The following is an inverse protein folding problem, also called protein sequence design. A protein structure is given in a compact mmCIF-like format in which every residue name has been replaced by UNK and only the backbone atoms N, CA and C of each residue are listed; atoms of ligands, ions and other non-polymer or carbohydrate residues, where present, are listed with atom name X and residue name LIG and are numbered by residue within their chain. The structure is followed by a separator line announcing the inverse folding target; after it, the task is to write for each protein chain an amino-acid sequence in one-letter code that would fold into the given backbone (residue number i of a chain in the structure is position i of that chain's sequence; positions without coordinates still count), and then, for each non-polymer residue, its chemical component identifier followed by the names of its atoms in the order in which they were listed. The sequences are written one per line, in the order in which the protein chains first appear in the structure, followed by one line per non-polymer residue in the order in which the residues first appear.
data_IF_759598644653
#
_entry.id   IF_759598644653
#
_cell.length_a   1.000
_cell.length_b   1.000
_cell.length_c   1.000
_cell.angle_alpha   90.00
_cell.angle_beta   90.00
_cell.angle_gamma   90.00
#
_symmetry.space_group_name_H-M   'P 1'
#
loop_
_entity.id
_entity.type
_entity.pdbx_description
1 polymer ?
#
# COMPACT_ATOMS: atom_id res chain seq x y z
N UNK A 1 6.45 -18.85 11.29
CA UNK A 1 5.48 -17.64 11.91
C UNK A 1 5.10 -16.55 11.01
N UNK A 2 3.99 -16.95 11.05
CA UNK A 2 2.49 -15.84 9.91
C UNK A 2 2.76 -14.24 10.65
N UNK A 3 3.48 -13.66 9.60
CA UNK A 3 3.81 -12.03 9.89
C UNK A 3 2.00 -11.38 10.30
N UNK A 4 2.26 -11.50 11.30
CA UNK A 4 1.13 -10.47 11.62
C UNK A 4 0.89 -9.00 11.60
N UNK A 5 1.26 -8.37 10.02
CA UNK A 5 1.33 -6.88 10.16
C UNK A 5 0.23 -6.73 10.82
N UNK A 6 0.34 -5.81 11.66
CA UNK A 6 -0.21 -4.46 12.49
C UNK A 6 -1.22 -3.90 11.25
N UNK A 7 -2.57 -3.24 11.50
CA UNK A 7 -2.82 -2.35 10.41
C UNK A 7 -2.10 -0.57 10.99
N UNK A 8 -1.73 -0.88 11.80
CA UNK A 8 -0.46 0.25 11.53
C UNK A 8 0.50 0.31 10.88
N UNK A 9 1.35 -1.00 11.09
CA UNK A 9 2.68 -0.60 10.25
C UNK A 9 2.20 -0.85 8.74
N UNK A 10 0.92 -1.68 8.14
CA UNK A 10 0.90 -1.13 6.76
C UNK A 10 0.20 -0.31 6.49
N UNK A 11 -0.20 0.81 7.51
CA UNK A 11 -0.92 2.16 6.68
C UNK A 11 0.64 2.33 6.97
N UNK A 12 1.60 2.57 7.66
CA UNK A 12 3.05 3.30 7.66
C UNK A 12 3.66 2.91 6.88
N UNK A 13 3.57 1.62 6.12
CA UNK A 13 4.32 1.15 4.48
C UNK A 13 3.53 1.78 3.61
N UNK A 14 2.44 2.40 3.40
CA UNK A 14 1.84 2.73 2.04
C UNK A 14 2.15 4.48 2.66
N UNK A 15 2.16 4.80 3.96
CA UNK A 15 2.60 6.50 3.83
C UNK A 15 4.49 6.35 3.34
N UNK A 16 4.56 5.73 3.60
CA UNK A 16 6.63 5.80 3.53
C UNK A 16 6.44 5.56 1.86
N UNK A 17 5.83 4.41 1.08
CA UNK A 17 5.46 4.53 -0.29
C UNK A 17 4.86 5.40 -1.12
N UNK A 18 3.92 6.40 -0.40
CA UNK A 18 3.82 6.99 -0.92
C UNK A 18 4.38 8.52 -1.32
N UNK A 19 4.88 8.43 0.38
CA UNK A 19 6.20 9.78 -0.08
C UNK A 19 7.40 9.33 -0.82
N UNK A 20 7.69 8.23 -0.50
CA UNK A 20 9.50 8.00 -1.86
C UNK A 20 8.13 8.21 -3.81
N UNK A 21 6.71 8.02 -4.09
CA UNK A 21 6.43 7.79 -5.47
C UNK A 21 6.35 9.39 -5.38
N UNK A 22 5.78 10.13 -4.75
CA UNK A 22 5.87 11.67 -4.46
C UNK A 22 7.16 12.68 -5.09
N UNK A 23 8.14 11.74 -4.14
CA UNK A 23 9.88 11.95 -4.52
C UNK A 23 10.24 11.96 -5.39
N UNK A 24 9.61 10.51 -5.94
CA UNK A 24 10.12 10.40 -7.09
C UNK A 24 9.69 10.87 -8.64
N UNK A 25 8.01 11.47 -8.62
CA UNK A 25 7.31 12.02 -9.39
C UNK A 25 7.93 13.62 -9.21
N UNK A 26 8.73 14.00 -8.25
CA UNK A 26 9.15 15.42 -8.98
C UNK A 26 10.54 15.65 -8.91
N UNK A 27 11.29 14.21 -9.08
CA UNK A 27 12.48 14.00 -9.70
C UNK A 27 12.55 13.74 -10.92
N UNK A 28 11.85 13.86 -12.01
CA UNK A 28 11.44 13.83 -13.34
C UNK A 28 12.25 11.98 -13.45
N UNK A 29 11.47 11.16 -12.41
CA UNK A 29 12.23 9.74 -12.98
C UNK A 29 11.04 8.96 -13.66
N UNK A 30 11.90 8.26 -14.63
CA UNK A 30 11.23 7.54 -15.52
C UNK A 30 10.01 6.68 -15.41
N UNK A 31 8.94 7.31 -16.52
CA UNK A 31 7.24 6.99 -16.00
C UNK A 31 6.93 6.03 -15.98
N UNK A 32 8.21 4.47 -16.23
CA UNK A 32 8.03 3.25 -16.18
C UNK A 32 7.78 2.66 -14.76
N UNK A 33 8.77 3.54 -13.62
CA UNK A 33 9.03 3.25 -12.24
C UNK A 33 8.16 3.73 -12.12
N UNK A 34 7.32 5.02 -12.01
CA UNK A 34 6.51 5.82 -11.53
C UNK A 34 5.09 4.52 -12.03
N UNK A 35 4.96 4.25 -13.10
CA UNK A 35 3.80 3.28 -13.24
C UNK A 35 4.10 1.79 -12.40
N UNK A 36 4.81 1.47 -12.16
CA UNK A 36 5.43 0.21 -11.74
C UNK A 36 4.75 0.89 -9.89
N UNK A 37 5.29 1.14 -9.38
CA UNK A 37 5.41 1.83 -7.83
C UNK A 37 3.53 2.22 -7.46
N UNK A 38 3.12 2.62 -8.92
CA UNK A 38 1.56 3.39 -8.52
C UNK A 38 0.86 1.71 -8.44
N UNK A 39 1.13 0.71 -9.35
CA UNK A 39 0.33 -0.70 -9.78
C UNK A 39 0.56 -1.30 -8.07
N UNK A 40 2.18 -1.43 -7.76
CA UNK A 40 2.49 -1.97 -6.61
C UNK A 40 1.33 -1.26 -5.07
N UNK A 41 1.54 -0.05 -5.17
CA UNK A 41 0.50 0.92 -3.99
C UNK A 41 -1.02 0.51 -4.46
N UNK A 42 -1.59 0.05 -5.43
CA UNK A 42 -3.23 -0.34 -6.00
C UNK A 42 -3.36 -1.44 -5.66
N UNK A 43 -2.46 -2.22 -5.60
CA UNK A 43 -2.48 -3.54 -4.77
C UNK A 43 -2.57 -3.71 -3.45
N UNK A 44 -1.45 -3.39 -2.52
CA UNK A 44 -1.90 -2.77 -1.25
C UNK A 44 -2.97 -2.44 -0.34
N UNK A 45 -3.39 -1.19 -1.58
CA UNK A 45 -4.99 -0.91 -0.85
C UNK A 45 -5.48 -1.86 -0.95
N UNK A 46 -6.03 -2.22 -2.64
CA UNK A 46 -6.88 -3.97 -2.82
C UNK A 46 -6.32 -4.78 -1.28
N UNK A 47 -5.37 -5.09 -0.94
CA UNK A 47 -5.18 -6.32 -0.22
C UNK A 47 -5.66 -5.74 1.42
N UNK A 48 -5.40 -4.19 1.71
CA UNK A 48 -5.97 -3.39 2.83
C UNK A 48 -7.84 -3.33 3.03
N UNK A 49 -8.04 -3.36 1.63
CA UNK A 49 -9.75 -3.43 1.82
C UNK A 49 -10.04 -4.75 1.87
N UNK A 50 -9.59 -5.84 1.52
CA UNK A 50 -9.86 -7.36 1.62
C UNK A 50 -9.97 -7.56 2.56
N UNK A 51 -8.45 -7.20 3.23
CA UNK A 51 -8.58 -7.10 4.81
C UNK A 51 -9.41 -6.64 5.98
N UNK A 52 -9.80 -5.70 5.75
CA UNK A 52 -11.07 -4.78 6.66
C UNK A 52 -12.42 -5.12 6.12
N UNK A 53 -12.88 -5.23 4.61
CA UNK A 53 -13.76 -6.48 4.42
C UNK A 53 -14.04 -7.83 5.40
N UNK A 54 -13.00 -8.91 5.32
CA UNK A 54 -12.92 -9.83 6.00
C UNK A 54 -12.82 -9.93 7.87
N UNK A 55 -12.45 -8.72 8.20
CA UNK A 55 -12.65 -8.14 9.63
C UNK A 55 -14.04 -7.66 10.09
N UNK A 56 -14.69 -7.26 9.18
CA UNK A 56 -16.09 -7.01 9.38
C UNK A 56 -17.15 -8.23 9.10
N UNK A 57 -16.77 -9.29 8.14
CA UNK A 57 -17.64 -10.40 8.60
C UNK A 57 -17.65 -11.64 9.09
N UNK A 58 -16.28 -11.67 10.66
CA UNK A 58 -16.42 -12.48 11.46
C UNK A 58 -17.12 -11.82 12.54
N UNK A 59 -17.90 -10.50 12.57
CA UNK A 59 -18.61 -10.25 13.63
C UNK A 59 -20.30 -10.54 13.16
N UNK A 60 -20.68 -10.93 12.35
CA UNK A 60 -22.12 -11.18 12.14
C UNK A 60 -22.60 -12.74 12.11
#
# INVERSE_FOLDING_TARGET
MGNIYSLQELKKEIEDKRIKLNKLVLADVDKEDILKFSNELDKLIDKYYIYELNKNRADD
#
